data_IF_781445083153
#
_entry.id   IF_781445083153
#
_cell.length_a   1.000
_cell.length_b   1.000
_cell.length_c   1.000
_cell.angle_alpha   90.00
_cell.angle_beta   90.00
_cell.angle_gamma   90.00
#
_symmetry.space_group_name_H-M   'P 1'
#
loop_
_entity.id
_entity.type
_entity.pdbx_description
1 polymer ?
#
# COMPACT_ATOMS: atom_id res chain seq x y z
N UNK A 1 -0.89 -2.05 10.86
CA UNK A 1 -1.22 -1.29 9.56
C UNK A 1 -0.96 -2.40 8.61
N UNK A 2 -1.86 -1.93 7.49
CA UNK A 2 -1.85 -2.85 5.83
C UNK A 2 -1.86 -2.20 5.09
N UNK A 3 -1.26 -2.49 3.66
CA UNK A 3 -1.37 -2.32 2.68
C UNK A 3 -2.11 -2.54 1.94
N UNK A 4 -2.47 -1.26 0.90
CA UNK A 4 -3.98 -1.48 0.04
C UNK A 4 -3.73 -0.87 -1.15
N UNK A 5 -4.25 -1.17 -2.49
CA UNK A 5 -3.88 -0.58 -3.63
C UNK A 5 -5.54 0.06 -3.82
N UNK A 6 -5.20 1.35 -3.90
CA UNK A 6 -5.73 2.46 -4.54
C UNK A 6 -6.81 2.03 -5.50
N UNK A 7 -7.92 2.30 -5.71
CA UNK A 7 -8.84 1.25 -6.88
C UNK A 7 -9.31 3.08 -8.41
N UNK A 8 -9.71 3.89 -6.84
CA UNK A 8 -10.10 5.19 -7.18
C UNK A 8 -9.37 6.42 -6.67
N UNK A 9 -8.99 7.16 -7.40
CA UNK A 9 -8.47 9.13 -6.97
C UNK A 9 -9.81 9.45 -6.11
N UNK A 10 -9.37 9.79 -4.74
CA UNK A 10 -10.20 10.35 -3.87
C UNK A 10 -9.17 11.11 -2.32
N UNK A 11 -9.94 12.16 -2.03
CA UNK A 11 -8.91 12.36 -1.01
C UNK A 11 -9.95 12.16 0.58
N UNK A 12 -9.15 11.69 1.05
CA UNK A 12 -9.70 11.46 2.64
C UNK A 12 -8.75 11.25 3.47
N UNK A 13 -9.09 11.75 5.26
CA UNK A 13 -8.47 11.60 6.48
C UNK A 13 -8.12 10.21 7.11
N UNK A 14 -6.88 9.60 6.87
CA UNK A 14 -6.56 8.52 7.08
C UNK A 14 -5.96 8.12 8.70
N UNK A 15 -5.57 9.98 9.22
CA UNK A 15 -5.85 10.30 10.75
C UNK A 15 -6.48 11.08 11.43
N UNK A 16 -7.96 11.17 10.44
CA UNK A 16 -9.16 12.15 10.61
C UNK A 16 -8.71 13.57 11.12
N UNK A 17 -7.57 14.13 10.88
CA UNK A 17 -6.83 15.30 11.01
C UNK A 17 -6.76 16.01 9.76
N UNK A 18 -5.87 15.40 9.52
CA UNK A 18 -5.28 15.64 8.32
C UNK A 18 -5.32 15.22 6.60
N UNK A 19 -5.95 15.97 6.09
CA UNK A 19 -6.42 15.49 3.96
C UNK A 19 -5.22 15.04 3.80
N UNK A 20 -5.38 13.59 3.03
CA UNK A 20 -4.90 13.32 2.35
C UNK A 20 -5.49 12.82 1.05
N UNK A 21 -4.75 12.93 0.03
CA UNK A 21 -5.17 12.37 -1.33
C UNK A 21 -4.52 11.21 -2.11
N UNK A 22 -5.63 10.32 -2.26
CA UNK A 22 -5.12 8.90 -2.72
C UNK A 22 -5.37 8.89 -4.40
N UNK A 23 -4.30 8.26 -5.05
CA UNK A 23 -3.98 8.03 -6.68
C UNK A 23 -4.67 7.14 -6.96
N UNK A 24 -5.02 6.57 -7.79
CA UNK A 24 -5.75 5.09 -8.56
C UNK A 24 -4.40 4.30 -8.62
N UNK A 25 -4.30 3.34 -8.13
CA UNK A 25 -2.91 2.57 -8.29
C UNK A 25 -1.93 2.74 -7.43
N UNK A 26 -1.73 4.24 -6.52
CA UNK A 26 -1.37 3.78 -5.43
C UNK A 26 -1.40 2.73 -4.12
N UNK A 27 -0.03 1.96 -3.56
CA UNK A 27 -0.01 1.45 -2.41
C UNK A 27 0.10 2.02 -1.12
N UNK A 28 -0.48 2.60 -0.21
CA UNK A 28 -0.36 3.46 0.88
C UNK A 28 -0.25 2.16 1.93
N UNK A 29 0.81 1.85 2.94
CA UNK A 29 0.08 1.59 4.52
C UNK A 29 -0.66 1.95 4.50
N UNK A 30 -1.71 1.75 5.81
CA UNK A 30 -2.78 2.34 6.55
C UNK A 30 -3.06 1.85 7.61
N UNK A 31 -4.03 2.27 8.56
CA UNK A 31 -4.64 1.51 9.66
C UNK A 31 -5.22 0.35 9.40
N UNK A 32 -5.51 -0.68 10.12
CA UNK A 32 -6.55 -1.59 9.44
C UNK A 32 -7.76 -1.44 9.35
N UNK A 33 -8.01 -0.50 10.55
CA UNK A 33 -9.93 0.38 10.64
C UNK A 33 -9.76 0.72 9.34
N UNK A 34 -9.05 1.71 8.47
CA UNK A 34 -8.81 2.85 7.91
C UNK A 34 -9.01 2.09 6.59
N UNK A 35 -7.81 1.36 6.05
CA UNK A 35 -8.20 -0.16 5.42
C UNK A 35 -9.35 -0.99 4.95
N UNK A 36 -9.68 -1.39 6.04
CA UNK A 36 -11.35 -1.85 5.62
C UNK A 36 -12.37 -1.36 5.40
N UNK A 37 -12.23 -0.27 5.86
CA UNK A 37 -13.32 0.92 5.42
C UNK A 37 -13.04 0.88 3.99
N UNK A 38 -11.97 1.45 3.34
CA UNK A 38 -11.89 1.56 2.17
C UNK A 38 -11.97 0.14 1.25
N UNK A 39 -11.76 -0.94 1.56
CA UNK A 39 -12.22 -2.09 1.09
C UNK A 39 -13.97 -2.45 0.91
N UNK A 40 -14.30 -1.87 2.23
CA UNK A 40 -16.39 -2.11 2.13
C UNK A 40 -16.65 -1.27 1.59
N UNK A 41 -15.63 0.11 0.85
CA UNK A 41 -16.44 1.09 -0.26
C UNK A 41 -16.43 1.08 -1.59
N UNK A 42 -15.02 -0.30 -1.52
CA UNK A 42 -15.13 -0.46 -3.18
C UNK A 42 -13.82 0.50 -3.12
N UNK A 43 -13.50 0.75 -2.76
CA UNK A 43 -12.42 2.02 -3.12
C UNK A 43 -10.74 1.55 -3.28
N UNK A 44 -10.76 0.62 -2.46
CA UNK A 44 -9.02 -0.13 -2.50
C UNK A 44 -9.59 -1.55 -2.33
N UNK A 45 -7.99 -2.49 -3.00
CA UNK A 45 -8.47 -3.65 -2.50
C UNK A 45 -6.67 -4.33 -1.79
N UNK A 46 -6.95 -5.53 -1.06
CA UNK A 46 -6.12 -6.34 -0.93
C UNK A 46 -4.88 -6.62 -1.85
N UNK A 47 -3.86 -5.94 -1.18
CA UNK A 47 -2.54 -5.66 -2.26
C UNK A 47 -2.01 -7.30 -2.78
N UNK A 48 -2.39 -7.30 -4.05
CA UNK A 48 -2.01 -8.87 -5.12
C UNK A 48 0.05 -8.98 -4.22
N UNK A 49 -0.39 -10.11 -3.40
CA UNK A 49 0.83 -9.85 -2.82
C UNK A 49 1.94 -10.29 -4.08
N UNK A 50 3.13 -9.45 -4.10
CA UNK A 50 4.06 -8.76 -5.35
C UNK A 50 4.39 -10.38 -5.31
N UNK A 51 4.63 -10.42 -6.60
CA UNK A 51 5.50 -11.84 -7.17
C UNK A 51 6.92 -11.14 -6.74
N UNK A 52 7.20 -12.65 -5.75
CA UNK A 52 8.32 -12.17 -4.91
C UNK A 52 9.39 -11.00 -5.48
N UNK A 53 9.58 -10.07 -5.30
CA UNK A 53 10.36 -8.60 -5.39
C UNK A 53 11.76 -9.66 -5.28
N UNK A 54 12.68 -10.33 -6.76
CA UNK A 54 13.64 -10.91 -5.95
C UNK A 54 14.49 -9.84 -5.41
N UNK A 55 15.18 -10.17 -4.31
CA UNK A 55 15.90 -9.62 -3.30
C UNK A 55 17.35 -8.89 -4.19
N UNK A 56 17.62 -7.52 -4.27
CA UNK A 56 18.98 -7.45 -5.03
C UNK A 56 20.61 -8.36 -4.67
N UNK A 57 20.60 -9.36 -5.65
CA UNK A 57 21.27 -10.20 -4.98
C UNK A 57 22.73 -9.60 -4.70
N UNK A 58 22.88 -9.60 -3.66
CA UNK A 58 24.49 -9.16 -2.85
C UNK A 58 25.61 -9.76 -4.08
N UNK A 59 26.44 -9.05 -4.57
CA UNK A 59 27.55 -9.94 -4.74
C UNK A 59 28.39 -10.47 -4.05
N UNK A 60 28.72 -11.88 -4.22
CA UNK A 60 29.60 -12.49 -3.34
C UNK A 60 31.10 -12.02 -3.29
N UNK A 61 31.74 -11.20 -2.49
CA UNK A 61 33.07 -10.79 -2.87
C UNK A 61 33.70 -12.13 -1.97
N UNK A 62 34.17 -12.51 -3.63
CA UNK A 62 35.34 -13.39 -3.26
C UNK A 62 36.75 -12.56 -2.66
N UNK A 63 37.14 -13.41 -1.72
CA UNK A 63 38.53 -12.82 -1.38
C UNK A 63 38.73 -13.93 -0.08
N UNK A 64 39.63 -14.98 -0.67
CA UNK A 64 41.01 -15.30 -0.94
C UNK A 64 41.87 -15.31 0.35
#
# INVERSE_FOLDING_TARGET
>A
MKTVEILRTFDGYPTGKDERRFTAGEQPELSNEYAALLIAKGLAREPRPPAKATAPAKPKDDAA
#
